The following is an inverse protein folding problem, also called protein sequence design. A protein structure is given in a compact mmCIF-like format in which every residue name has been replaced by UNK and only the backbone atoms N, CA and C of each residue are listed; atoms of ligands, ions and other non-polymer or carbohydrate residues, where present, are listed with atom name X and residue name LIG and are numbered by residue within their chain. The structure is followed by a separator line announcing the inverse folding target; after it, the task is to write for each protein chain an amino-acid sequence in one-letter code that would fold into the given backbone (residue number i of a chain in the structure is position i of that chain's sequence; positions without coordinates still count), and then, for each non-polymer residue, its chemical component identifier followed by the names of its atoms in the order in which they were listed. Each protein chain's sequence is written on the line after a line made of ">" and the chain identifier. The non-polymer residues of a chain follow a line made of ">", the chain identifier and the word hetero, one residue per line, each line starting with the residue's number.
data_IF_277651357780
#
_entry.id   IF_277651357780
#
_cell.length_a   1.000
_cell.length_b   1.000
_cell.length_c   1.000
_cell.angle_alpha   90.00
_cell.angle_beta   90.00
_cell.angle_gamma   90.00
#
_symmetry.space_group_name_H-M   'P 1'
#
loop_
_entity.id
_entity.type
_entity.pdbx_description
1 polymer ?
#
# COMPACT_ATOMS: atom_id res chain seq x y z
N UNK A 1 3.78 1.36 4.80
CA UNK A 1 4.67 0.05 4.91
C UNK A 1 5.49 -0.36 5.89
N UNK A 2 5.25 -1.43 6.49
CA UNK A 2 7.15 -0.99 7.52
C UNK A 2 7.91 -2.00 6.16
N UNK A 3 9.15 -1.20 7.01
CA UNK A 3 10.00 -1.89 6.25
C UNK A 3 11.47 -2.15 7.25
N UNK A 4 12.59 -2.96 7.24
CA UNK A 4 13.54 -2.57 8.51
C UNK A 4 14.55 -1.86 8.49
N UNK A 5 13.94 -0.73 7.57
CA UNK A 5 14.93 0.37 7.51
C UNK A 5 13.72 1.73 7.87
N UNK A 6 12.88 1.12 8.24
CA UNK A 6 11.59 2.29 8.79
C UNK A 6 10.39 2.18 8.17
N UNK A 7 9.45 3.05 9.01
CA UNK A 7 8.36 3.06 8.32
C UNK A 7 8.73 3.82 7.19
N UNK A 8 7.62 3.51 5.97
CA UNK A 8 7.90 4.23 4.51
C UNK A 8 6.06 4.29 3.84
N UNK A 9 5.83 5.48 3.13
CA UNK A 9 4.48 5.86 2.43
C UNK A 9 5.51 5.53 0.83
N UNK A 10 4.18 5.11 0.22
CA UNK A 10 4.15 4.93 -1.88
C UNK A 10 3.00 5.72 -2.13
N UNK A 11 3.22 6.38 -2.93
CA UNK A 11 2.26 7.18 -3.90
C UNK A 11 2.14 7.19 -4.83
N UNK A 12 1.27 6.52 -5.48
CA UNK A 12 1.35 6.12 -6.97
C UNK A 12 -0.05 7.15 -7.51
N UNK A 13 0.34 7.61 -8.74
CA UNK A 13 -0.48 8.64 -9.53
C UNK A 13 -0.95 7.54 -10.56
N UNK A 14 -2.13 8.23 -11.18
CA UNK A 14 -2.73 7.52 -12.26
C UNK A 14 -2.98 8.78 -13.28
N UNK A 15 -3.21 8.17 -14.78
CA UNK A 15 -3.64 8.68 -15.54
C UNK A 15 -5.02 7.71 -16.40
N UNK A 16 -5.50 8.63 -17.65
CA UNK A 16 -6.49 7.73 -18.32
C UNK A 16 -6.00 6.10 -18.68
N UNK A 17 -4.59 5.92 -18.53
CA UNK A 17 -4.01 4.59 -18.94
C UNK A 17 -3.67 3.61 -17.81
N UNK A 18 -3.59 4.20 -16.94
CA UNK A 18 -2.84 3.26 -15.53
C UNK A 18 -2.11 4.14 -14.42
N UNK A 19 -0.74 3.60 -14.11
CA UNK A 19 0.02 4.43 -13.11
C UNK A 19 0.46 5.26 -14.20
N UNK A 20 0.96 6.09 -13.60
CA UNK A 20 2.41 7.42 -14.03
C UNK A 20 2.78 7.93 -13.86
N UNK A 21 2.67 7.73 -12.34
CA UNK A 21 4.30 7.88 -11.46
C UNK A 21 4.10 7.07 -10.24
N UNK A 22 5.15 6.90 -9.48
CA UNK A 22 5.43 6.71 -8.09
C UNK A 22 6.60 7.65 -7.32
N UNK A 23 5.92 8.15 -5.96
CA UNK A 23 6.71 8.69 -5.41
C UNK A 23 6.81 7.81 -3.94
N UNK A 24 8.01 8.18 -3.28
CA UNK A 24 8.68 7.17 -2.02
C UNK A 24 8.88 8.18 -1.10
N UNK A 25 8.41 7.92 0.14
CA UNK A 25 8.95 8.91 1.31
C UNK A 25 9.28 8.16 2.56
N UNK A 26 10.49 8.07 3.06
CA UNK A 26 10.84 7.09 4.61
C UNK A 26 10.52 7.94 5.74
N UNK A 27 9.47 7.58 6.84
CA UNK A 27 8.79 8.32 7.92
C UNK A 27 9.96 9.33 8.78
N UNK A 28 10.86 8.39 8.91
CA UNK A 28 12.22 8.75 9.63
C UNK A 28 13.16 9.61 8.54
N UNK A 29 13.83 10.26 8.90
CA UNK A 29 14.70 11.57 7.56
C UNK A 29 15.62 10.87 7.60
N UNK A 30 16.39 11.18 6.85
CA UNK A 30 17.72 10.28 6.16
C UNK A 30 18.62 8.70 5.81
N UNK A 31 19.36 8.80 5.71
CA UNK A 31 20.67 7.64 5.19
C UNK A 31 20.45 7.20 3.75
N UNK A 32 20.89 6.29 3.74
CA UNK A 32 21.31 5.43 2.26
C UNK A 32 19.84 5.02 2.17
N UNK A 33 19.04 4.41 2.40
CA UNK A 33 17.68 3.58 2.33
C UNK A 33 17.10 5.03 1.91
N UNK A 34 16.85 6.33 2.28
CA UNK A 34 16.23 7.50 1.50
C UNK A 34 16.14 7.99 0.94
N UNK A 35 18.04 7.78 0.22
CA UNK A 35 18.55 8.38 -0.89
C UNK A 35 18.09 7.41 -2.30
N UNK A 36 19.02 5.77 -1.74
CA UNK A 36 17.89 4.72 -3.02
C UNK A 36 16.66 4.58 -3.06
N UNK A 37 15.28 4.84 -2.60
CA UNK A 37 14.32 4.97 -2.69
C UNK A 37 13.89 6.31 -3.79
N UNK A 38 14.45 7.66 -3.18
CA UNK A 38 14.11 8.52 -3.90
C UNK A 38 14.37 7.89 -5.47
N UNK A 39 16.00 7.41 -6.20
CA UNK A 39 16.27 6.84 -6.73
C UNK A 39 15.59 6.02 -7.62
N UNK A 40 15.10 4.93 -6.71
CA UNK A 40 13.98 4.14 -7.46
C UNK A 40 12.77 4.79 -7.42
N UNK A 41 12.47 5.61 -7.08
CA UNK A 41 10.67 6.14 -7.47
C UNK A 41 10.96 7.12 -8.57
N UNK A 42 12.57 8.01 -8.41
CA UNK A 42 12.31 8.94 -9.82
C UNK A 42 12.38 7.64 -11.14
N UNK A 43 13.46 7.02 -11.28
CA UNK A 43 13.66 5.63 -12.26
C UNK A 43 12.06 4.91 -12.60
N UNK A 44 11.09 4.74 -11.76
CA UNK A 44 10.20 3.94 -11.70
C UNK A 44 8.75 4.85 -12.51
N UNK A 45 9.09 6.11 -12.16
CA UNK A 45 8.31 7.07 -12.43
C UNK A 45 8.52 7.47 -13.70
N UNK A 46 10.08 7.44 -14.91
CA UNK A 46 10.46 7.69 -15.76
C UNK A 46 10.11 6.12 -16.49
N UNK A 47 9.91 4.71 -16.44
CA UNK A 47 9.88 4.23 -16.82
C UNK A 47 8.42 3.99 -17.55
N UNK A 48 7.28 4.74 -16.19
CA UNK A 48 5.95 4.08 -16.33
C UNK A 48 6.03 5.51 -17.33
N UNK A 49 6.16 6.96 -17.78
CA UNK A 49 5.61 7.54 -18.58
C UNK A 49 6.82 7.21 -20.02
N UNK A 50 7.50 6.84 -20.09
CA UNK A 50 8.17 5.40 -20.95
C UNK A 50 7.53 4.44 -21.96
N UNK A 51 6.15 4.20 -20.85
CA UNK A 51 4.87 3.38 -21.75
C UNK A 51 5.73 1.87 -21.19
N UNK A 52 6.59 1.77 -19.88
CA UNK A 52 6.78 0.44 -19.26
C UNK A 52 5.86 -0.47 -18.76
N UNK A 53 5.13 -1.33 -19.07
CA UNK A 53 4.61 -2.02 -18.84
C UNK A 53 4.92 -2.05 -16.61
N UNK A 54 3.64 -2.16 -15.93
CA UNK A 54 3.79 -1.79 -14.70
C UNK A 54 3.99 -3.31 -14.20
N UNK A 55 4.07 -4.44 -14.69
CA UNK A 55 4.47 -5.82 -14.38
C UNK A 55 5.71 -6.13 -14.53
N UNK A 56 6.22 -5.31 -15.37
CA UNK A 56 7.76 -5.24 -15.72
C UNK A 56 8.59 -4.81 -14.59
N UNK A 57 8.26 -3.52 -14.15
CA UNK A 57 8.81 -3.04 -12.78
C UNK A 57 8.52 -3.55 -11.97
N UNK A 58 7.70 -3.92 -11.22
CA UNK A 58 6.98 -5.03 -10.65
C UNK A 58 7.91 -6.35 -10.32
N UNK A 59 8.20 -7.09 -11.55
CA UNK A 59 8.91 -7.63 -11.31
C UNK A 59 10.87 -7.42 -11.23
N UNK A 60 11.11 -6.52 -11.53
CA UNK A 60 12.66 -5.83 -10.95
C UNK A 60 12.79 -5.00 -9.54
N UNK A 61 11.66 -5.07 -9.14
CA UNK A 61 11.47 -4.76 -7.38
C UNK A 61 11.49 -5.74 -6.56
N UNK A 62 10.41 -6.94 -7.13
CA UNK A 62 9.84 -7.39 -6.10
C UNK A 62 10.80 -8.51 -6.13
N UNK A 63 11.51 -9.17 -4.67
CA UNK A 63 12.08 -9.92 -3.90
C UNK A 63 13.95 -9.08 -4.13
N UNK A 64 13.47 -7.93 -4.27
CA UNK A 64 15.32 -7.64 -3.93
C UNK A 64 15.64 -7.52 -2.28
N UNK A 65 16.84 -7.84 -2.01
CA UNK A 65 16.45 -8.40 -0.49
C UNK A 65 17.94 -7.05 -0.04
N UNK A 66 17.52 -7.08 1.42
CA UNK A 66 18.61 -6.01 2.07
C UNK A 66 19.52 -6.94 3.16
N UNK A 67 19.77 -6.43 3.82
CA UNK A 67 20.44 -7.00 5.10
C UNK A 67 19.76 -6.75 6.26
N UNK A 68 18.56 -6.10 6.07
CA UNK A 68 17.12 -6.00 6.64
C UNK A 68 15.93 -6.46 6.77
N UNK A 69 15.88 -7.71 6.14
CA UNK A 69 14.54 -8.03 5.83
C UNK A 69 13.34 -8.05 7.16
N UNK A 70 12.16 -7.70 6.99
CA UNK A 70 10.82 -7.72 8.04
C UNK A 70 9.94 -8.37 7.57
N UNK A 71 9.32 -9.07 8.82
CA UNK A 71 7.54 -9.39 8.67
C UNK A 71 6.61 -8.35 8.99
N UNK A 72 6.07 -8.13 8.23
CA UNK A 72 4.44 -7.16 8.30
C UNK A 72 3.55 -8.13 7.39
N UNK A 73 2.47 -7.74 8.65
CA UNK A 73 0.93 -8.48 8.38
C UNK A 73 1.13 -9.70 7.38
N UNK A 74 1.87 -10.96 8.13
CA UNK A 74 2.12 -12.45 7.90
C UNK A 74 2.84 -12.32 6.18
N UNK A 75 2.76 -11.21 5.77
CA UNK A 75 4.02 -11.39 4.35
C UNK A 75 5.68 -10.82 5.16
N UNK A 76 6.52 -11.64 4.44
CA UNK A 76 7.89 -11.33 4.50
C UNK A 76 8.32 -9.94 2.92
N UNK A 77 8.71 -8.58 3.47
CA UNK A 77 9.32 -7.58 3.16
C UNK A 77 11.04 -7.37 3.34
N UNK A 78 11.70 -7.95 1.81
CA UNK A 78 12.56 -8.26 2.05
C UNK A 78 13.77 -7.25 1.90
N UNK A 79 13.41 -6.11 1.10
CA UNK A 79 13.72 -5.01 1.54
C UNK A 79 12.93 -3.32 1.01
N UNK A 80 13.67 -2.17 1.19
CA UNK A 80 12.72 -1.56 0.88
C UNK A 80 12.24 -0.97 -0.86
N UNK A 81 13.00 -1.58 -1.68
CA UNK A 81 12.88 -2.32 -3.19
C UNK A 81 11.89 -3.21 -3.14
N UNK A 82 11.59 -4.45 -2.50
CA UNK A 82 10.96 -4.97 -2.70
C UNK A 82 9.55 -4.90 -1.63
N UNK A 83 9.35 -3.66 -0.86
CA UNK A 83 8.34 -3.30 -0.18
C UNK A 83 7.61 -2.29 -1.61
N UNK A 84 8.00 -1.31 -2.25
CA UNK A 84 7.87 -0.80 -4.26
C UNK A 84 6.97 -1.28 -4.58
N UNK A 85 7.73 -2.94 -5.17
CA UNK A 85 7.59 -3.86 -5.82
C UNK A 85 6.07 -4.36 -5.79
N UNK A 86 5.90 -4.52 -4.27
CA UNK A 86 4.54 -4.87 -3.73
C UNK A 86 3.42 -4.29 -3.09
N UNK A 87 3.85 -3.13 -3.12
CA UNK A 87 2.81 -1.56 -3.61
C UNK A 87 2.22 -1.49 -4.63
N UNK A 88 2.93 -1.92 -5.69
CA UNK A 88 2.57 -1.66 -7.36
C UNK A 88 1.54 -2.83 -7.12
N UNK A 89 2.32 -4.16 -7.37
CA UNK A 89 1.47 -5.08 -7.52
C UNK A 89 -0.12 -5.35 -6.79
N UNK A 90 -0.32 -4.56 -5.32
CA UNK A 90 -1.36 -4.40 -4.90
C UNK A 90 -2.00 -3.65 -5.60
N UNK A 91 -1.38 -2.46 -5.96
CA UNK A 91 -2.09 -1.26 -6.95
C UNK A 91 -2.61 -1.87 -8.17
N UNK A 92 -2.07 -2.74 -8.92
CA UNK A 92 -2.63 -3.49 -10.07
C UNK A 92 -3.63 -4.86 -10.10
N UNK A 93 -3.76 -4.87 -8.81
CA UNK A 93 -4.77 -6.20 -8.45
C UNK A 93 -5.70 -5.09 -7.67
N UNK A 94 -5.88 -4.03 -7.74
CA UNK A 94 -6.53 -3.02 -7.12
C UNK A 94 -7.56 -2.51 -8.23
N UNK A 95 -6.56 -1.81 -9.29
CA UNK A 95 -6.71 -1.19 -10.57
C UNK A 95 -7.47 -1.82 -11.63
N UNK A 96 -8.55 -2.35 -11.78
CA UNK A 96 -8.91 -2.87 -12.93
C UNK A 96 -10.80 -2.18 -13.15
N UNK A 97 -9.88 -1.66 -14.47
CA UNK A 97 -11.26 -0.59 -15.55
C UNK A 97 -11.26 1.01 -14.96
N UNK A 98 -10.25 1.80 -14.13
CA UNK A 98 -10.11 2.97 -14.49
C UNK A 98 -10.76 3.39 -12.86
N UNK A 99 -11.33 1.84 -11.87
CA UNK A 99 -11.67 2.65 -10.58
C UNK A 99 -10.64 1.63 -9.77
N UNK A 100 -10.30 2.31 -8.50
CA UNK A 100 -9.64 1.87 -7.37
C UNK A 100 -10.68 0.82 -7.03
N UNK A 101 -10.61 -0.15 -6.56
CA UNK A 101 -11.63 -1.17 -6.01
C UNK A 101 -10.54 -2.02 -4.79
N UNK A 102 -10.88 -1.23 -3.88
CA UNK A 102 -10.67 -1.44 -2.09
C UNK A 102 -10.79 -3.40 -2.04
N UNK A 103 -9.45 -3.55 -2.17
CA UNK A 103 -9.29 -4.61 -1.49
C UNK A 103 -9.73 -4.92 -0.01
N UNK A 104 -10.29 -5.71 0.61
CA UNK A 104 -10.10 -5.96 1.90
C UNK A 104 -9.51 -7.37 1.99
N UNK A 105 -8.56 -7.68 2.18
CA UNK A 105 -7.59 -9.09 2.90
C UNK A 105 -8.20 -9.06 4.29
N UNK A 106 -8.98 -10.44 4.32
CA UNK A 106 -9.08 -10.67 5.60
C UNK A 106 -8.36 -11.96 5.82
N UNK A 107 -7.25 -11.93 6.77
CA UNK A 107 -6.46 -12.77 6.74
C UNK A 107 -6.48 -14.21 7.29
N UNK A 108 -8.11 -14.33 7.50
CA UNK A 108 -7.89 -15.61 8.84
C UNK A 108 -8.93 -17.00 7.61
N UNK A 109 -9.02 -17.04 6.52
CA UNK A 109 -9.11 -18.00 5.87
C UNK A 109 -9.19 -17.93 4.38
N UNK A 110 -8.67 -18.74 3.36
CA UNK A 110 -8.47 -18.20 2.05
C UNK A 110 -9.16 -18.04 1.23
N UNK A 111 -10.56 -17.36 1.32
CA UNK A 111 -11.32 -17.47 0.34
C UNK A 111 -11.80 -15.39 0.00
N UNK A 112 -11.46 -15.51 -1.01
CA UNK A 112 -11.27 -13.92 -2.23
C UNK A 112 -13.16 -13.57 -1.59
N UNK A 113 -13.33 -12.46 -1.03
CA UNK A 113 -15.14 -12.14 -0.70
C UNK A 113 -15.12 -10.95 -1.69
N UNK A 114 -15.72 -10.79 -2.60
CA UNK A 114 -16.18 -9.36 -3.66
C UNK A 114 -17.02 -9.16 -2.69
N UNK A 115 -17.52 -7.89 -2.40
CA UNK A 115 -18.46 -7.08 -1.89
C UNK A 115 -18.72 -5.98 -2.39
N UNK A 116 -19.44 -5.55 -3.15
CA UNK A 116 -19.55 -3.57 -3.74
C UNK A 116 -20.02 -3.47 -2.38
N UNK A 117 -19.37 -2.39 -1.86
CA UNK A 117 -19.91 -1.20 -0.81
C UNK A 117 -20.57 0.18 -1.53
N UNK A 118 -22.18 0.28 -1.64
CA UNK A 118 -22.26 1.67 -1.53
C UNK A 118 -21.72 2.63 -0.60
N UNK A 119 -21.88 3.61 -0.93
CA UNK A 119 -20.86 4.56 -0.08
C UNK A 119 -21.65 4.52 1.15
N UNK A 120 -20.51 4.84 2.33
CA UNK A 120 -20.59 5.12 3.91
C UNK A 120 -21.02 4.03 4.71
N UNK A 121 -20.00 3.17 5.07
CA UNK A 121 -19.82 2.46 6.05
C UNK A 121 -18.47 3.01 6.68
N UNK A 122 -18.49 3.91 7.92
CA UNK A 122 -16.88 4.45 8.50
C UNK A 122 -16.17 3.12 9.59
N UNK A 123 -15.10 2.67 8.88
CA UNK A 123 -14.88 1.66 9.19
C UNK A 123 -13.72 2.15 10.60
N UNK A 124 -13.60 1.41 11.52
CA UNK A 124 -12.58 1.52 12.64
C UNK A 124 -11.05 1.47 11.96
N UNK A 125 -10.41 2.20 12.53
CA UNK A 125 -8.91 2.36 11.98
C UNK A 125 -8.12 1.56 13.23
N UNK A 126 -8.43 0.84 14.02
CA UNK A 126 -7.58 0.20 15.03
C UNK A 126 -7.79 -1.31 14.42
N UNK A 127 -9.10 -1.71 14.45
CA UNK A 127 -9.50 -2.98 14.53
C UNK A 127 -10.32 -3.36 12.67
N UNK A 128 -10.52 -2.49 12.19
CA UNK A 128 -11.55 -2.62 10.93
C UNK A 128 -12.74 -3.26 10.75
N UNK A 129 -12.99 -2.89 12.33
CA UNK A 129 -14.79 -3.28 12.38
C UNK A 129 -15.49 -2.45 12.39
N UNK A 130 -16.96 -1.78 11.93
CA UNK A 130 -17.97 -0.89 11.88
C UNK A 130 -18.13 0.23 12.68
N UNK A 131 -18.43 1.38 12.45
CA UNK A 131 -18.06 2.07 14.12
C UNK A 131 -19.33 3.06 13.50
N UNK A 132 -19.65 2.86 14.59
CA UNK A 132 -21.44 3.57 15.06
C UNK A 132 -21.26 5.11 15.67
N UNK A 133 -21.98 6.29 15.54
CA UNK A 133 -22.41 6.94 15.94
C UNK A 133 -22.72 7.01 16.95
N UNK A 134 -22.19 7.30 18.30
CA UNK A 134 -23.01 7.65 19.77
C UNK A 134 -22.50 8.94 20.02
N UNK A 135 -23.69 9.41 20.76
CA UNK A 135 -23.14 10.22 21.83
C UNK A 135 -22.35 11.65 21.27
N UNK A 136 -22.42 12.11 19.77
CA UNK A 136 -21.47 12.87 18.58
C UNK A 136 -19.98 12.77 18.59
N UNK A 137 -19.78 11.05 18.80
CA UNK A 137 -18.65 10.36 18.33
C UNK A 137 -19.01 9.24 17.53
N UNK A 138 -17.65 9.00 16.86
CA UNK A 138 -17.37 7.53 15.63
C UNK A 138 -17.34 6.75 17.28
N UNK A 139 -17.59 5.72 17.75
CA UNK A 139 -17.36 4.22 18.62
C UNK A 139 -16.90 3.23 17.56
N UNK A 140 -16.35 2.83 17.99
CA UNK A 140 -16.22 0.89 17.79
C UNK A 140 -15.88 -0.28 19.08
N UNK A 141 -17.53 -0.56 18.70
CA UNK A 141 -18.16 -1.50 19.66
C UNK A 141 -16.92 -2.64 19.98
N UNK A 142 -16.22 -3.20 18.60
CA UNK A 142 -15.12 -4.22 18.66
C UNK A 142 -13.93 -4.06 19.85
N UNK A 143 -13.46 -2.79 19.93
CA UNK A 143 -12.41 -2.44 20.58
C UNK A 143 -11.90 -1.47 21.15
N UNK A 144 -13.49 -0.88 21.51
CA UNK A 144 -13.19 0.59 22.37
C UNK A 144 -13.18 1.89 21.52
N UNK A 145 -12.55 1.99 20.45
CA UNK A 145 -11.72 3.00 19.93
C UNK A 145 -12.70 3.91 19.94
N UNK A 146 -12.51 5.50 19.92
CA UNK A 146 -13.61 7.00 19.87
C UNK A 146 -13.25 7.57 19.37
N UNK A 147 -13.78 8.83 18.43
CA UNK A 147 -13.27 9.81 17.85
C UNK A 147 -14.05 11.03 17.57
N UNK A 148 -14.57 12.02 18.30
CA UNK A 148 -15.21 12.88 18.25
C UNK A 148 -13.92 14.55 17.78
#
# INVERSE_FOLDING_TARGET
>A
LETGCGHMYVTINTDDLGACEVFVQMGKVGGCASAQLEAIARLSSLALRSNIRLEAIIRQLKGIRCQSPMWHKGQMITSCGDAVGRALENFLATYKNGDIRQVTINSDEGAISFSTLKPNVALCPDCGSSVEHAEGCLKCPSCGWSKC
#
